data_IF_656868881351
#
_entry.id   IF_656868881351
#
_cell.length_a   1.000
_cell.length_b   1.000
_cell.length_c   1.000
_cell.angle_alpha   90.00
_cell.angle_beta   90.00
_cell.angle_gamma   90.00
#
_symmetry.space_group_name_H-M   'P 1'
#
loop_
_entity.id
_entity.type
_entity.pdbx_description
1 polymer ?
#
# COMPACT_ATOMS: atom_id res chain seq x y z
N UNK A 1 -11.87 -5.71 22.92
CA UNK A 1 -12.06 -6.22 21.31
C UNK A 1 -11.00 -5.09 21.46
N UNK A 2 -9.91 -5.04 20.82
CA UNK A 2 -8.66 -4.43 19.75
C UNK A 2 -9.13 -4.77 18.73
N UNK A 3 -9.26 -3.27 17.79
CA UNK A 3 -9.79 -3.19 15.96
C UNK A 3 -8.28 -3.15 15.57
N UNK A 4 -7.65 -3.87 14.62
CA UNK A 4 -7.27 -3.85 13.42
C UNK A 4 -7.59 -3.51 11.95
N UNK A 5 -7.05 -2.65 11.41
CA UNK A 5 -6.67 -2.42 10.03
C UNK A 5 -5.43 -3.05 9.16
N UNK A 6 -5.86 -3.40 8.44
CA UNK A 6 -4.92 -4.34 7.49
C UNK A 6 -4.96 -3.87 5.93
N UNK A 7 -4.13 -3.21 5.68
CA UNK A 7 -4.57 -3.01 3.93
C UNK A 7 -3.10 -4.14 3.28
N UNK A 8 -3.94 -4.27 2.10
CA UNK A 8 -3.32 -5.91 0.99
C UNK A 8 -3.71 -5.72 -0.05
N UNK A 9 -2.90 -6.31 -0.82
CA UNK A 9 -2.63 -6.55 -2.63
C UNK A 9 -2.45 -5.23 -2.98
N UNK A 10 -2.24 -5.04 -4.53
CA UNK A 10 -1.44 -4.15 -4.81
C UNK A 10 -2.65 -3.10 -5.48
N UNK A 11 -2.99 -1.79 -5.51
CA UNK A 11 -3.57 -0.86 -6.39
C UNK A 11 -3.27 -0.87 -7.90
N UNK A 12 -4.99 -0.39 -8.41
CA UNK A 12 -4.59 -0.40 -10.13
C UNK A 12 -5.57 1.07 -10.34
N UNK A 13 -4.73 2.00 -11.20
CA UNK A 13 -5.30 3.25 -11.40
C UNK A 13 -5.62 3.21 -13.17
N UNK A 14 -6.91 3.76 -12.81
CA UNK A 14 -7.57 3.44 -14.43
C UNK A 14 -6.71 4.14 -15.49
N UNK A 15 -6.63 3.91 -16.59
CA UNK A 15 -6.55 4.57 -18.18
C UNK A 15 -7.65 4.96 -18.49
N UNK A 16 -8.49 3.83 -18.77
CA UNK A 16 -9.64 3.58 -18.91
C UNK A 16 -10.81 2.60 -18.62
N UNK A 17 -11.64 2.62 -19.26
CA UNK A 17 -12.77 1.60 -18.23
C UNK A 17 -12.41 -0.11 -18.36
N UNK A 18 -11.45 -0.22 -19.34
CA UNK A 18 -10.68 -1.13 -19.71
C UNK A 18 -9.30 -1.89 -19.23
N UNK A 19 -8.09 -0.57 -19.60
CA UNK A 19 -6.97 -0.53 -19.11
C UNK A 19 -6.23 -0.23 -17.60
N UNK A 20 -5.83 -0.40 -17.14
CA UNK A 20 -5.42 0.15 -15.82
C UNK A 20 -3.61 -0.07 -15.84
N UNK A 21 -2.77 1.00 -14.93
CA UNK A 21 -1.75 0.78 -14.83
C UNK A 21 -1.68 0.27 -13.48
N UNK A 22 -1.08 -0.71 -13.16
CA UNK A 22 -1.32 -1.76 -11.45
C UNK A 22 0.03 -2.11 -11.02
N UNK A 23 0.10 -1.76 -9.02
CA UNK A 23 1.03 -2.23 -8.20
C UNK A 23 1.12 -3.65 -8.48
N UNK A 24 1.71 -4.70 -8.34
CA UNK A 24 1.66 -5.97 -8.77
C UNK A 24 2.23 -6.33 -6.97
N UNK A 25 0.60 -6.57 -6.81
CA UNK A 25 0.66 -7.63 -5.30
C UNK A 25 -0.26 -8.26 -5.01
N UNK A 26 -0.05 -9.44 -4.76
CA UNK A 26 -1.29 -10.72 -4.04
C UNK A 26 -1.92 -10.72 -3.29
N UNK A 27 -1.28 -9.66 -2.43
CA UNK A 27 -1.38 -10.00 -0.66
C UNK A 27 -1.58 -10.77 -0.06
N UNK A 28 -0.58 -11.76 -0.18
CA UNK A 28 -0.34 -12.84 0.38
C UNK A 28 0.51 -12.77 2.18
N UNK A 29 0.71 -11.72 1.94
CA UNK A 29 1.85 -10.90 3.22
C UNK A 29 0.49 -10.88 4.72
N UNK A 30 0.21 -9.41 3.75
CA UNK A 30 -1.51 -9.26 4.63
C UNK A 30 -2.22 -10.22 5.17
N UNK A 31 -2.44 -11.09 4.25
CA UNK A 31 -3.59 -12.51 4.50
C UNK A 31 -2.56 -12.91 5.81
N UNK A 32 -1.33 -13.55 6.06
CA UNK A 32 -0.73 -14.16 6.97
C UNK A 32 -0.26 -13.40 8.18
N UNK A 33 -0.43 -12.29 7.90
CA UNK A 33 -0.07 -11.66 9.29
C UNK A 33 -1.73 -11.41 9.94
N UNK A 34 -2.88 -11.59 8.96
CA UNK A 34 -4.24 -11.19 9.65
C UNK A 34 -4.39 -12.82 9.90
N UNK A 35 -3.69 -14.08 9.25
CA UNK A 35 -4.55 -15.42 9.85
C UNK A 35 -3.69 -15.55 11.15
N UNK A 36 -2.17 -15.19 11.58
CA UNK A 36 -1.44 -15.04 12.52
C UNK A 36 -1.91 -14.41 13.99
N UNK A 37 -2.53 -13.02 13.53
CA UNK A 37 -3.47 -11.96 14.52
C UNK A 37 -4.35 -12.66 14.80
N UNK A 38 -5.40 -13.62 13.93
CA UNK A 38 -6.90 -14.35 14.31
C UNK A 38 -6.27 -15.64 15.24
N UNK A 39 -5.08 -16.35 14.97
CA UNK A 39 -4.90 -17.71 15.90
C UNK A 39 -4.63 -16.91 17.35
N UNK A 40 -3.65 -16.35 17.48
CA UNK A 40 -2.91 -15.69 18.59
C UNK A 40 -3.77 -14.88 19.37
N UNK A 41 -4.74 -14.37 18.74
CA UNK A 41 -5.95 -13.04 19.65
C UNK A 41 -7.06 -14.00 19.20
N UNK A 42 -7.80 -13.76 20.28
CA UNK A 42 -9.62 -14.45 20.55
C UNK A 42 -10.38 -13.21 20.69
N UNK A 43 -9.78 -12.09 21.41
CA UNK A 43 -11.27 -10.47 21.33
C UNK A 43 -10.55 -9.54 19.97
N UNK A 44 -10.40 -9.85 19.17
CA UNK A 44 -10.00 -9.04 17.90
C UNK A 44 -11.07 -8.83 16.89
N UNK A 45 -11.13 -7.67 16.24
CA UNK A 45 -11.89 -7.57 14.59
C UNK A 45 -11.09 -7.21 13.70
N UNK A 46 -10.29 -7.41 12.65
CA UNK A 46 -10.02 -7.07 11.25
C UNK A 46 -10.57 -6.45 10.28
N UNK A 47 -10.82 -4.88 10.08
CA UNK A 47 -10.85 -4.43 8.89
C UNK A 47 -9.82 -4.62 7.66
N UNK A 48 -9.98 -5.52 7.08
CA UNK A 48 -9.49 -6.34 5.72
C UNK A 48 -9.28 -5.27 4.54
N UNK A 49 -8.77 -4.07 4.25
CA UNK A 49 -8.83 -3.24 3.18
C UNK A 49 -8.16 -4.04 2.02
N UNK A 50 -9.07 -4.28 0.72
CA UNK A 50 -7.80 -4.91 -0.36
C UNK A 50 -8.27 -4.62 -1.31
N UNK A 51 -7.45 -4.52 -2.23
CA UNK A 51 -7.92 -4.68 -3.97
C UNK A 51 -8.52 -6.24 -4.17
N UNK A 52 -9.48 -6.41 -5.38
CA UNK A 52 -10.34 -7.19 -5.40
C UNK A 52 -10.04 -8.65 -5.39
N UNK A 53 -8.64 -8.75 -6.61
CA UNK A 53 -8.04 -9.63 -6.41
C UNK A 53 -6.70 -10.08 -5.39
N UNK A 54 -6.84 -9.54 -4.32
CA UNK A 54 -6.31 -9.63 -3.46
C UNK A 54 -6.32 -10.89 -2.63
N UNK A 55 -5.72 -11.52 -2.21
CA UNK A 55 -5.41 -12.90 -1.60
C UNK A 55 -6.40 -12.38 -0.62
N UNK A 56 -7.55 -13.22 0.91
CA UNK A 56 -7.81 -12.73 1.83
C UNK A 56 -8.32 -13.80 2.88
N UNK A 57 -8.16 -13.20 4.06
CA UNK A 57 -8.73 -14.39 5.12
C UNK A 57 -9.53 -14.68 4.80
N UNK A 58 -10.06 -16.10 5.91
CA UNK A 58 -11.95 -16.43 5.70
C UNK A 58 -11.59 -16.40 7.34
N UNK A 59 -12.10 -15.85 8.03
CA UNK A 59 -12.52 -15.49 9.48
C UNK A 59 -13.93 -14.47 9.56
N UNK A 60 -14.87 -14.85 10.44
CA UNK A 60 -16.14 -14.72 10.76
C UNK A 60 -15.70 -12.98 11.53
N UNK A 61 -14.66 -12.93 11.98
CA UNK A 61 -13.68 -11.69 13.09
C UNK A 61 -13.16 -10.53 11.76
N UNK A 62 -13.58 -11.45 10.62
CA UNK A 62 -12.68 -10.26 9.36
C UNK A 62 -13.57 -9.44 8.97
N UNK A 63 -13.64 -8.24 8.64
CA UNK A 63 -14.80 -7.33 7.56
C UNK A 63 -13.88 -7.05 6.43
N UNK A 64 -13.61 -7.57 5.34
CA UNK A 64 -13.38 -7.37 4.10
C UNK A 64 -14.09 -6.22 3.45
N UNK A 65 -13.22 -5.16 3.26
CA UNK A 65 -13.32 -4.05 2.75
C UNK A 65 -12.82 -3.82 1.31
N UNK A 66 -13.53 -3.63 0.11
CA UNK A 66 -12.63 -3.79 -1.23
C UNK A 66 -12.69 -2.03 -1.42
N UNK A 67 -11.36 -1.91 -2.19
CA UNK A 67 -10.82 -0.38 -2.99
C UNK A 67 -10.70 -0.95 -4.30
N UNK A 68 -10.53 0.10 -5.34
CA UNK A 68 -10.67 0.35 -6.36
C UNK A 68 -9.70 2.05 -6.43
N UNK A 69 -8.65 1.79 -6.96
CA UNK A 69 -7.52 2.53 -6.87
C UNK A 69 -7.31 3.43 -5.75
N UNK A 70 -6.13 4.07 -5.65
CA UNK A 70 -5.44 5.04 -3.72
C UNK A 70 -6.63 6.34 -4.22
N UNK A 71 -7.68 6.88 -4.60
CA UNK A 71 -8.71 7.42 -4.24
C UNK A 71 -9.43 7.22 -3.21
N UNK A 72 -10.40 5.78 -3.60
CA UNK A 72 -11.33 4.96 -3.13
C UNK A 72 -10.38 4.42 -2.10
N UNK A 73 -8.81 4.18 -1.53
CA UNK A 73 -8.19 3.74 -0.94
C UNK A 73 -8.50 4.82 0.07
N UNK A 74 -8.08 5.73 -0.44
CA UNK A 74 -8.06 7.06 0.59
C UNK A 74 -9.06 7.26 1.28
N UNK A 75 -10.67 7.59 0.46
CA UNK A 75 -11.99 8.41 1.08
C UNK A 75 -12.03 7.14 2.52
N UNK A 76 -11.64 5.29 2.25
CA UNK A 76 -12.27 4.51 2.95
C UNK A 76 -11.77 4.23 4.14
N UNK A 77 -10.34 4.54 4.57
CA UNK A 77 -9.04 4.64 5.10
C UNK A 77 -9.60 5.85 5.97
N UNK A 78 -10.06 7.14 5.62
CA UNK A 78 -10.58 8.12 6.29
C UNK A 78 -11.64 7.97 7.11
N UNK A 79 -12.92 7.57 6.38
CA UNK A 79 -14.18 6.88 6.95
C UNK A 79 -13.69 5.82 8.19
N UNK A 80 -13.07 5.02 7.91
CA UNK A 80 -12.96 3.85 8.33
C UNK A 80 -11.96 4.63 10.22
N UNK A 81 -11.09 5.50 9.92
CA UNK A 81 -10.35 6.12 11.08
C UNK A 81 -11.53 7.08 11.61
N UNK A 82 -12.65 8.10 11.29
CA UNK A 82 -13.16 8.94 11.67
C UNK A 82 -14.25 8.20 12.49
N UNK A 83 -14.70 6.92 11.98
CA UNK A 83 -15.76 6.31 12.21
C UNK A 83 -15.94 5.30 13.65
N UNK A 84 -14.28 4.86 13.68
CA UNK A 84 -13.90 3.57 14.05
C UNK A 84 -12.54 4.19 15.11
N UNK A 85 -12.37 3.58 16.42
CA UNK A 85 -11.44 3.77 17.43
C UNK A 85 -10.68 2.46 16.85
N UNK A 86 -9.41 2.68 16.15
CA UNK A 86 -8.58 1.87 15.56
C UNK A 86 -7.59 2.07 16.28
N UNK A 87 -7.11 0.64 17.08
CA UNK A 87 -6.15 0.11 17.82
C UNK A 87 -4.53 -0.16 16.93
N UNK A 88 -4.84 -0.67 15.91
CA UNK A 88 -3.81 -1.18 15.05
C UNK A 88 -3.98 -1.29 13.50
N UNK A 89 -2.61 0.03 12.80
CA UNK A 89 -3.20 -0.40 11.02
C UNK A 89 -1.49 -1.11 10.85
N UNK A 90 -1.80 -1.53 10.07
CA UNK A 90 -1.06 -2.53 9.09
C UNK A 90 -1.19 -2.40 7.49
N UNK A 91 -0.12 -1.23 7.41
CA UNK A 91 -0.44 -0.77 5.89
C UNK A 91 0.68 -1.47 4.62
N UNK A 92 0.08 -3.02 4.01
CA UNK A 92 0.80 -3.84 3.80
C UNK A 92 0.34 -3.64 2.14
N UNK A 93 -0.46 -2.89 1.60
CA UNK A 93 -0.77 -2.60 0.56
C UNK A 93 0.55 -1.92 -0.68
N UNK A 94 0.56 -2.08 -1.65
CA UNK A 94 1.27 -1.68 -2.60
C UNK A 94 0.88 -0.57 -2.95
N UNK A 95 0.69 0.60 -2.73
CA UNK A 95 0.39 1.78 -3.14
C UNK A 95 0.59 2.65 -4.88
N UNK A 96 -0.15 2.99 -5.51
CA UNK A 96 0.40 3.36 -6.71
C UNK A 96 1.03 4.73 -6.63
N UNK A 97 2.35 5.35 -6.64
CA UNK A 97 3.26 6.60 -6.44
C UNK A 97 1.56 7.81 -7.34
N UNK A 98 1.51 6.77 -8.26
CA UNK A 98 0.98 8.14 -9.81
C UNK A 98 -0.09 7.40 -10.10
N UNK A 99 -1.15 8.10 -10.17
CA UNK A 99 -2.31 7.97 -11.45
C UNK A 99 -2.48 8.69 -12.30
N UNK A 100 -3.36 8.10 -13.38
CA UNK A 100 -3.65 9.57 -14.72
C UNK A 100 -3.93 10.09 -14.62
N UNK A 101 -4.07 11.28 -15.14
CA UNK A 101 -4.36 12.69 -14.98
C UNK A 101 -5.13 13.06 -15.86
N UNK A 102 -4.61 12.73 -17.41
CA UNK A 102 -5.19 12.73 -18.57
C UNK A 102 -4.19 11.84 -19.51
N UNK A 103 -5.08 11.82 -20.98
CA UNK A 103 -4.66 10.89 -21.92
C UNK A 103 -4.84 11.67 -23.23
N UNK A 104 -3.53 11.58 -24.18
CA UNK A 104 -3.22 12.50 -25.10
C UNK A 104 -2.85 11.48 -26.30
N UNK A 105 -2.72 12.22 -27.13
CA UNK A 105 -1.73 11.59 -28.30
C UNK A 105 -0.37 12.14 -28.71
N UNK A 106 0.59 11.74 -28.92
CA UNK A 106 2.03 12.57 -29.26
C UNK A 106 1.48 14.10 -30.10
N UNK A 107 1.23 13.31 -31.23
CA UNK A 107 0.60 14.46 -32.15
C UNK A 107 -0.28 15.26 -31.81
N UNK A 108 -1.17 15.46 -30.97
CA UNK A 108 -2.20 16.04 -30.20
C UNK A 108 -0.95 16.89 -29.12
N UNK A 109 -0.47 16.52 -28.50
CA UNK A 109 0.56 17.23 -27.65
C UNK A 109 1.28 18.50 -28.43
N UNK A 110 2.07 17.82 -29.60
CA UNK A 110 3.00 18.70 -30.11
C UNK A 110 2.07 20.02 -30.42
N UNK A 111 0.67 19.75 -31.41
CA UNK A 111 -0.10 20.21 -32.05
C UNK A 111 -0.42 22.22 -30.89
N UNK A 112 -1.30 21.36 -29.49
CA UNK A 112 -0.98 22.07 -28.52
C UNK A 112 -0.05 23.05 -28.00
N UNK A 113 1.41 22.84 -28.44
CA UNK A 113 2.19 23.25 -28.12
C UNK A 113 2.72 24.47 -29.22
N UNK A 114 2.97 23.68 -30.15
CA UNK A 114 3.05 24.94 -31.18
C UNK A 114 1.96 25.69 -31.87
N UNK A 115 0.94 25.40 -31.45
CA UNK A 115 -0.39 26.45 -31.42
C UNK A 115 -0.61 27.54 -30.41
N UNK A 116 -0.02 27.43 -28.99
CA UNK A 116 0.13 28.17 -28.19
C UNK A 116 -1.39 27.80 -27.53
N UNK A 117 -2.27 26.68 -27.35
CA UNK A 117 -3.52 26.01 -27.28
C UNK A 117 -3.85 24.91 -25.96
N UNK A 118 -4.86 25.38 -25.57
CA UNK A 118 -5.16 23.90 -24.43
C UNK A 118 -5.27 22.82 -24.79
N UNK A 119 -4.51 21.97 -23.83
CA UNK A 119 -4.13 20.56 -24.43
C UNK A 119 -5.56 19.64 -24.65
N UNK A 120 -5.34 18.95 -26.11
CA UNK A 120 -6.05 18.03 -26.67
C UNK A 120 -6.23 16.82 -25.70
N UNK A 121 -7.17 16.88 -24.43
CA UNK A 121 -7.47 15.53 -24.19
C UNK A 121 -8.17 14.32 -24.68
N UNK A 122 -7.91 13.05 -24.45
CA UNK A 122 -9.14 12.06 -25.20
C UNK A 122 -9.98 11.48 -23.91
N UNK A 123 -11.49 11.99 -23.77
CA UNK A 123 -12.18 11.31 -23.08
C UNK A 123 -13.14 10.43 -22.98
N UNK A 124 -12.28 9.78 -23.54
CA UNK A 124 -13.52 8.34 -24.25
C UNK A 124 -13.26 7.52 -23.26
N UNK A 125 -14.41 7.02 -22.51
CA UNK A 125 -14.67 5.74 -21.93
C UNK A 125 -14.10 4.28 -21.87
N UNK A 126 -13.42 4.36 -23.23
CA UNK A 126 -12.43 2.84 -24.58
C UNK A 126 -12.15 3.70 -24.64
N UNK A 127 -10.67 3.87 -24.69
CA UNK A 127 -9.74 4.38 -25.77
C UNK A 127 -9.58 3.51 -27.20
N UNK A 128 -9.55 4.48 -28.60
CA UNK A 128 -9.33 3.23 -29.37
C UNK A 128 -8.26 2.86 -29.51
N UNK A 129 -8.19 1.53 -30.41
CA UNK A 129 -6.82 0.96 -29.89
C UNK A 129 -6.17 1.20 -31.67
N UNK A 130 -6.99 2.06 -32.46
CA UNK A 130 -6.26 3.17 -33.52
C UNK A 130 -5.65 3.92 -33.27
N UNK A 131 -5.64 4.42 -31.91
CA UNK A 131 -4.81 5.86 -32.11
C UNK A 131 -3.37 5.63 -31.54
N UNK A 132 -2.68 6.12 -32.28
CA UNK A 132 -1.07 6.15 -32.59
C UNK A 132 -0.54 6.52 -31.64
N UNK A 133 0.37 6.34 -30.80
CA UNK A 133 1.33 7.32 -29.96
C UNK A 133 1.04 7.74 -28.54
N UNK A 134 0.09 7.04 -27.97
CA UNK A 134 -0.95 7.58 -26.59
C UNK A 134 0.60 7.99 -25.67
N UNK A 135 -0.19 9.06 -24.99
CA UNK A 135 0.74 10.19 -23.74
C UNK A 135 -0.12 9.34 -22.81
N UNK A 136 0.23 8.85 -21.75
CA UNK A 136 -0.02 9.42 -20.30
C UNK A 136 0.76 10.23 -19.69
N UNK A 137 0.10 11.19 -19.44
CA UNK A 137 0.27 12.30 -18.27
C UNK A 137 -0.45 12.16 -16.73
N UNK A 138 0.84 11.86 -16.10
CA UNK A 138 0.09 10.77 -14.74
C UNK A 138 0.59 12.17 -13.34
N UNK A 139 -0.54 12.18 -12.79
CA UNK A 139 -0.10 13.11 -11.29
C UNK A 139 0.18 12.24 -9.86
N UNK A 140 0.91 13.15 -9.24
CA UNK A 140 1.10 12.25 -7.87
C UNK A 140 0.00 11.77 -7.16
N UNK A 141 -0.47 10.65 -6.40
CA UNK A 141 -1.58 9.98 -5.88
C UNK A 141 -1.56 10.96 -4.04
N UNK A 142 -2.17 10.72 -3.52
CA UNK A 142 -2.32 11.30 -2.06
C UNK A 142 -1.35 10.12 -1.18
N UNK A 143 -0.99 10.12 -0.56
CA UNK A 143 0.58 9.15 0.57
C UNK A 143 -0.65 8.99 1.64
N UNK A 144 -1.32 7.61 1.53
CA UNK A 144 -2.08 7.02 2.12
C UNK A 144 -1.77 7.34 3.97
N UNK A 145 -0.22 6.34 4.00
CA UNK A 145 0.43 6.40 5.34
C UNK A 145 0.59 7.53 5.95
N UNK A 146 0.75 8.72 5.35
CA UNK A 146 0.80 10.02 6.22
C UNK A 146 -0.40 10.47 6.68
N UNK A 147 -2.04 9.74 6.26
CA UNK A 147 -3.28 10.26 6.53
C UNK A 147 -3.46 9.51 7.69
N UNK A 148 -2.77 8.14 8.48
CA UNK A 148 -3.00 7.47 9.21
C UNK A 148 -3.33 7.81 10.46
N UNK A 149 -1.72 8.59 11.38
CA UNK A 149 -1.38 9.47 12.23
C UNK A 149 -1.97 10.89 12.49
N UNK A 150 -2.19 11.44 11.23
CA UNK A 150 -3.01 12.88 10.95
C UNK A 150 -4.56 12.49 11.78
N UNK A 151 -5.37 11.30 11.08
CA UNK A 151 -6.71 11.26 11.83
C UNK A 151 -6.59 10.73 13.00
N UNK A 152 -5.90 9.90 13.21
CA UNK A 152 -5.87 9.18 14.48
C UNK A 152 -4.47 8.71 15.22
N UNK A 153 -3.77 9.80 15.44
CA UNK A 153 -2.51 10.32 16.48
C UNK A 153 -2.33 8.36 17.64
N UNK A 154 -3.00 8.51 17.99
CA UNK A 154 -2.76 7.13 19.14
C UNK A 154 -2.88 5.78 18.22
N UNK A 155 -3.11 5.72 16.90
CA UNK A 155 -3.09 4.31 16.30
C UNK A 155 -1.83 3.31 16.17
N UNK A 156 -1.59 2.67 16.38
CA UNK A 156 -0.56 2.13 16.39
C UNK A 156 0.04 1.64 15.19
N UNK A 157 1.17 2.35 14.59
CA UNK A 157 1.09 2.42 12.66
C UNK A 157 2.29 1.34 12.45
N UNK A 158 2.03 0.68 11.76
CA UNK A 158 3.23 -0.46 11.16
C UNK A 158 2.82 0.14 9.19
N UNK A 159 4.67 0.39 9.12
CA UNK A 159 4.98 1.13 7.52
C UNK A 159 5.31 -0.62 6.69
N UNK A 160 5.52 -0.59 5.75
CA UNK A 160 5.74 -1.55 4.69
C UNK A 160 6.72 -0.66 3.60
N UNK A 161 8.05 -1.16 3.60
CA UNK A 161 9.11 0.00 2.73
C UNK A 161 9.67 -1.66 1.85
N UNK A 162 9.56 -1.25 0.26
CA UNK A 162 9.95 -2.05 -0.84
C UNK A 162 11.19 -1.53 -1.17
N UNK A 163 12.32 -2.22 -1.76
CA UNK A 163 13.22 -1.32 -2.46
C UNK A 163 13.40 -2.37 -3.35
N UNK A 164 14.48 -2.25 -4.86
CA UNK A 164 15.15 -3.34 -5.66
C UNK A 164 16.34 -3.30 -5.86
N UNK A 165 17.42 -4.04 -5.17
CA UNK A 165 18.52 -4.61 -5.51
C UNK A 165 19.48 -3.12 -4.93
N UNK A 166 19.12 -3.20 -3.46
CA UNK A 166 19.88 -2.05 -2.85
C UNK A 166 20.69 -3.03 -1.23
N UNK A 167 21.81 -2.41 -1.30
CA UNK A 167 22.40 -2.96 0.39
C UNK A 167 21.46 -2.77 1.41
N UNK A 168 21.83 -4.08 2.05
CA UNK A 168 20.76 -4.09 3.72
C UNK A 168 20.57 -2.93 4.41
N UNK A 169 22.27 -1.90 4.38
CA UNK A 169 22.36 -0.60 4.91
C UNK A 169 21.53 0.24 4.50
N UNK A 170 21.22 0.53 2.90
CA UNK A 170 20.08 1.65 2.23
C UNK A 170 19.18 1.00 2.78
N UNK A 171 18.73 -0.03 2.76
CA UNK A 171 17.33 -0.39 2.76
C UNK A 171 16.77 -0.19 4.21
N UNK A 172 17.54 -0.03 5.23
CA UNK A 172 17.18 0.50 6.67
C UNK A 172 17.33 1.76 6.32
N UNK A 173 18.45 2.11 6.07
CA UNK A 173 18.16 3.82 6.00
C UNK A 173 16.86 4.53 5.35
N UNK A 174 16.24 3.99 4.03
CA UNK A 174 15.25 4.60 3.90
C UNK A 174 13.91 4.02 4.66
N UNK A 175 14.01 3.05 5.16
CA UNK A 175 12.93 2.60 6.08
C UNK A 175 12.84 3.47 7.19
N UNK A 176 13.95 3.57 7.92
CA UNK A 176 14.04 4.66 9.11
C UNK A 176 13.54 5.75 8.59
N UNK A 177 13.86 6.58 8.00
CA UNK A 177 13.27 8.04 7.05
C UNK A 177 11.66 7.82 6.67
N UNK A 178 11.38 6.37 6.26
CA UNK A 178 9.77 6.43 5.98
C UNK A 178 9.02 6.42 7.31
N UNK A 179 9.60 5.96 8.51
CA UNK A 179 9.13 5.46 9.65
C UNK A 179 9.01 7.06 10.31
N UNK A 180 10.17 7.68 10.21
CA UNK A 180 10.14 9.16 11.22
C UNK A 180 9.32 10.04 10.63
N UNK A 181 9.31 10.11 9.50
CA UNK A 181 8.36 11.19 8.63
C UNK A 181 7.14 10.89 8.58
N UNK A 182 6.44 9.45 9.12
CA UNK A 182 5.28 8.88 9.13
C UNK A 182 4.48 8.88 10.44
N UNK A 183 5.42 8.90 11.64
CA UNK A 183 5.04 8.26 12.55
C UNK A 183 5.09 7.28 13.31
N UNK A 184 5.50 6.16 11.85
CA UNK A 184 5.54 4.75 11.99
C UNK A 184 5.67 4.31 13.69
N UNK A 185 5.23 3.14 14.54
CA UNK A 185 5.35 2.46 15.29
C UNK A 185 6.55 1.85 15.09
N UNK A 186 6.26 0.54 13.98
CA UNK A 186 6.85 -0.12 13.63
C UNK A 186 6.91 -0.18 11.58
N UNK A 187 8.34 -0.09 11.03
CA UNK A 187 8.51 -0.17 9.67
C UNK A 187 9.08 -1.82 9.03
N UNK A 188 8.21 -2.22 8.35
CA UNK A 188 8.92 -3.55 7.89
C UNK A 188 9.45 -3.54 6.68
N UNK A 189 10.76 -3.43 6.53
CA UNK A 189 11.58 -3.29 5.05
C UNK A 189 12.14 -4.35 4.21
N UNK A 190 12.03 -4.88 2.84
CA UNK A 190 11.91 -5.60 2.07
C UNK A 190 12.81 -5.15 0.95
N UNK A 191 13.65 -5.90 0.23
CA UNK A 191 13.83 -6.18 -1.19
C UNK A 191 13.60 -6.66 -1.78
N UNK A 192 12.99 -6.02 -3.14
CA UNK A 192 12.35 -7.35 -4.33
C UNK A 192 13.49 -8.34 -4.98
N UNK A 193 15.16 -7.94 -5.03
CA UNK A 193 15.99 -9.04 -5.68
C UNK A 193 15.70 -10.13 -4.57
N UNK A 194 15.35 -10.33 -3.14
CA UNK A 194 15.29 -11.13 -2.45
C UNK A 194 13.81 -11.77 -2.08
N UNK A 195 12.79 -11.05 -2.64
CA UNK A 195 11.62 -11.89 -2.89
C UNK A 195 11.45 -12.83 -4.37
N UNK A 196 12.50 -12.50 -5.68
CA UNK A 196 12.92 -13.13 -6.69
C UNK A 196 13.44 -14.12 -6.23
N UNK A 197 14.84 -13.78 -5.53
CA UNK A 197 15.47 -15.01 -5.28
C UNK A 197 14.47 -16.11 -4.13
N UNK A 198 12.96 -15.97 -3.73
CA UNK A 198 12.43 -17.31 -3.14
C UNK A 198 12.80 -17.12 -1.77
N UNK A 199 13.91 -16.19 -1.25
CA UNK A 199 14.23 -15.41 0.05
C UNK A 199 13.24 -15.25 0.80
N UNK A 200 12.67 -14.22 0.32
CA UNK A 200 11.55 -13.55 1.36
C UNK A 200 11.72 -12.63 2.86
N UNK A 201 13.32 -12.27 2.76
CA UNK A 201 14.01 -11.44 3.92
C UNK A 201 13.10 -10.41 4.20
N UNK A 202 13.06 -9.93 5.05
CA UNK A 202 12.58 -8.72 5.65
C UNK A 202 13.45 -8.27 6.85
N UNK A 203 13.39 -6.98 7.06
CA UNK A 203 13.81 -6.07 8.79
C UNK A 203 12.84 -5.48 9.43
N UNK A 204 12.66 -5.47 10.20
CA UNK A 204 11.77 -4.96 11.50
C UNK A 204 12.29 -3.93 12.19
N UNK A 205 11.39 -2.47 12.19
CA UNK A 205 12.00 -1.73 12.50
C UNK A 205 11.63 -0.85 13.70
N UNK A 206 12.14 -0.99 15.28
CA UNK A 206 11.30 -0.19 15.79
C UNK A 206 11.23 1.35 16.22
N UNK A 207 10.62 2.18 16.84
CA UNK A 207 11.19 3.56 17.64
C UNK A 207 12.57 3.70 17.95
N UNK A 208 12.99 2.87 18.30
CA UNK A 208 14.19 2.83 19.13
C UNK A 208 15.42 2.49 18.38
N UNK A 209 15.10 2.28 16.75
CA UNK A 209 16.56 1.71 15.46
C UNK A 209 16.59 -0.13 15.68
N UNK A 210 16.43 -0.58 16.81
CA UNK A 210 16.06 -1.89 17.21
C UNK A 210 15.60 -2.67 15.75
N UNK A 211 16.57 -3.27 15.21
CA UNK A 211 16.17 -4.01 13.81
C UNK A 211 16.25 -5.58 14.27
N UNK A 212 14.90 -6.46 13.50
CA UNK A 212 15.19 -7.24 14.04
C UNK A 212 14.93 -8.24 12.83
N UNK A 213 15.81 -9.04 11.84
CA UNK A 213 15.90 -9.21 10.48
C UNK A 213 14.40 -10.84 10.73
N UNK A 214 13.52 -11.20 9.84
CA UNK A 214 12.56 -12.29 9.44
C UNK A 214 12.73 -13.06 8.07
N UNK A 215 13.14 -13.95 7.79
CA UNK A 215 13.32 -14.97 6.87
C UNK A 215 12.14 -15.07 5.72
N UNK A 216 11.18 -15.29 6.29
CA UNK A 216 10.13 -15.45 5.00
C UNK A 216 8.63 -14.74 5.80
N UNK A 217 7.42 -15.10 5.28
CA UNK A 217 6.54 -13.96 5.64
C UNK A 217 5.60 -14.39 6.74
N UNK A 218 6.01 -15.75 7.06
CA UNK A 218 5.59 -16.45 8.36
C UNK A 218 6.26 -16.04 9.45
N UNK A 219 7.57 -16.15 9.44
CA UNK A 219 8.74 -15.37 10.34
C UNK A 219 8.10 -13.93 10.35
N UNK A 220 7.92 -13.14 9.15
CA UNK A 220 7.53 -11.50 9.68
C UNK A 220 6.61 -11.56 10.20
N UNK A 221 5.64 -12.10 9.94
CA UNK A 221 4.32 -12.12 10.89
C UNK A 221 4.17 -12.77 12.06
N UNK A 222 4.27 -13.63 12.73
CA UNK A 222 5.10 -13.56 14.20
C UNK A 222 5.96 -12.89 14.70
N UNK A 223 6.81 -12.16 13.79
CA UNK A 223 7.72 -11.22 14.31
C UNK A 223 7.24 -10.24 14.94
N UNK A 224 6.43 -9.47 13.83
CA UNK A 224 5.57 -8.22 13.85
C UNK A 224 4.25 -8.50 14.92
N UNK A 225 3.92 -9.25 15.27
CA UNK A 225 2.85 -9.86 16.14
C UNK A 225 3.50 -9.62 17.39
N UNK A 226 4.66 -10.51 17.62
CA UNK A 226 5.20 -10.40 19.18
C UNK A 226 5.98 -9.01 19.29
N UNK A 227 6.18 -8.08 18.18
CA UNK A 227 6.96 -6.64 18.86
C UNK A 227 5.64 -6.07 18.94
N UNK A 228 4.58 -6.13 18.55
CA UNK A 228 3.54 -5.13 18.56
C UNK A 228 3.14 -5.30 19.82
N UNK A 229 2.99 -6.74 20.53
CA UNK A 229 2.26 -7.14 21.85
C UNK A 229 3.38 -6.37 22.82
N UNK A 230 4.48 -6.23 22.66
CA UNK A 230 5.89 -5.54 23.41
C UNK A 230 5.94 -4.38 24.15
N UNK A 231 5.30 -3.55 23.13
CA UNK A 231 5.40 -1.94 23.23
C UNK A 231 4.03 -1.38 23.80
N UNK A 232 2.91 -2.55 24.56
CA UNK A 232 2.14 -2.12 24.73
C UNK A 232 1.68 -2.94 25.92
#
# INVERSE_FOLDING_TARGET
MKKYVITSGGISEKIDNVRKITNSSSGKLGMTIANHLLESKSDITIYYVCSKNALRPSNKRVKIIEVVGTLDLKDKVESLLRNEKIDYFIHTMAVADYMVDYVTTLDKMKKSFLNNSDMEVIKDTKISSYENNLVLVLKPTPKIISLIKKESPLTYLVGFKLLDGVSKKELIEVATRLRDKNKCDLVVANDLEDIRNKEHKAYIIDKEDKVVEASDKEDIAKKLVRMMDNER
#
